data_IF_615083601831
#
_entry.id   IF_615083601831
#
_cell.length_a   1.000
_cell.length_b   1.000
_cell.length_c   1.000
_cell.angle_alpha   90.00
_cell.angle_beta   90.00
_cell.angle_gamma   90.00
#
_symmetry.space_group_name_H-M   'P 1'
#
loop_
_entity.id
_entity.type
_entity.pdbx_description
1 polymer ?
#
# COMPACT_ATOMS: atom_id res chain seq x y z
N UNK A 1 47.52 -70.92 -35.57
CA UNK A 1 46.47 -70.93 -35.24
C UNK A 1 46.39 -70.38 -33.60
N UNK A 2 45.60 -69.75 -33.11
CA UNK A 2 44.23 -68.67 -34.03
C UNK A 2 44.51 -67.24 -33.44
N UNK A 3 43.74 -66.19 -34.45
CA UNK A 3 43.69 -65.06 -34.13
C UNK A 3 42.44 -64.20 -33.64
N UNK A 4 42.43 -63.23 -33.35
CA UNK A 4 41.01 -62.23 -33.75
C UNK A 4 40.37 -62.35 -32.32
N UNK A 5 39.74 -61.00 -31.95
CA UNK A 5 39.82 -59.38 -32.72
C UNK A 5 39.44 -58.18 -31.86
N UNK A 6 39.36 -57.36 -31.81
CA UNK A 6 38.88 -55.72 -31.17
C UNK A 6 36.99 -56.05 -31.60
N UNK A 7 36.84 -55.15 -29.71
CA UNK A 7 35.00 -54.97 -30.20
C UNK A 7 35.30 -53.62 -28.94
N UNK A 8 34.87 -52.20 -29.15
CA UNK A 8 34.61 -51.00 -28.74
C UNK A 8 32.88 -51.19 -28.48
N UNK A 9 32.43 -51.31 -27.11
CA UNK A 9 31.65 -50.63 -27.28
C UNK A 9 30.87 -48.79 -25.97
N UNK A 10 30.73 -48.12 -26.74
CA UNK A 10 30.30 -46.86 -25.74
C UNK A 10 28.61 -47.18 -24.96
N UNK A 11 29.00 -46.22 -23.75
CA UNK A 11 27.47 -46.29 -23.18
C UNK A 11 27.96 -44.83 -22.20
N UNK A 12 25.98 -44.28 -22.01
CA UNK A 12 26.57 -43.03 -21.98
C UNK A 12 26.39 -43.01 -20.53
N UNK A 13 27.20 -41.68 -20.16
CA UNK A 13 26.72 -40.76 -19.05
C UNK A 13 25.47 -40.60 -19.01
N UNK A 14 24.81 -40.76 -17.60
CA UNK A 14 23.50 -40.30 -17.05
C UNK A 14 23.96 -39.58 -15.85
N UNK A 15 24.46 -37.91 -15.43
CA UNK A 15 24.40 -37.38 -14.57
C UNK A 15 23.65 -37.72 -13.34
N UNK A 16 23.54 -38.51 -12.26
CA UNK A 16 22.51 -38.07 -11.15
C UNK A 16 22.62 -36.82 -10.45
N UNK A 17 22.53 -35.69 -10.11
CA UNK A 17 22.63 -34.73 -9.11
C UNK A 17 21.79 -35.26 -7.90
N UNK A 18 22.08 -35.74 -7.27
CA UNK A 18 21.25 -36.36 -5.43
C UNK A 18 21.71 -35.13 -5.06
N UNK A 19 20.97 -34.23 -4.84
CA UNK A 19 20.75 -33.53 -3.76
C UNK A 19 20.73 -33.57 -2.77
N UNK A 20 21.40 -33.57 -1.57
CA UNK A 20 21.41 -33.88 -0.23
C UNK A 20 20.38 -32.96 0.53
N UNK A 21 18.93 -33.38 0.85
CA UNK A 21 18.58 -32.84 1.39
C UNK A 21 18.14 -33.04 2.73
N UNK A 22 19.49 -32.09 3.58
CA UNK A 22 19.23 -32.25 5.03
C UNK A 22 18.60 -31.55 5.81
N UNK A 23 17.86 -32.24 6.46
CA UNK A 23 16.61 -31.64 6.78
C UNK A 23 17.01 -31.11 8.23
N UNK A 24 17.43 -29.84 8.33
CA UNK A 24 17.30 -29.55 9.50
C UNK A 24 15.74 -29.25 10.19
N UNK A 25 15.16 -29.77 11.19
CA UNK A 25 13.81 -29.47 12.05
C UNK A 25 13.69 -28.21 11.64
N UNK A 26 12.89 -27.47 11.22
CA UNK A 26 12.18 -26.48 11.69
C UNK A 26 11.38 -26.64 13.35
N UNK A 27 12.04 -25.97 13.92
CA UNK A 27 11.53 -25.99 15.34
C UNK A 27 10.55 -24.36 15.33
N UNK A 28 9.35 -24.43 15.29
CA UNK A 28 7.93 -23.90 15.17
C UNK A 28 8.81 -22.46 16.53
N UNK A 29 9.52 -21.49 16.27
CA UNK A 29 9.74 -20.59 17.17
C UNK A 29 8.40 -19.19 16.77
N UNK A 30 7.40 -19.75 17.85
CA UNK A 30 6.39 -19.00 18.59
C UNK A 30 7.32 -18.09 19.66
N UNK A 31 8.70 -17.30 19.39
CA UNK A 31 9.35 -17.69 20.45
C UNK A 31 10.31 -15.92 19.95
N UNK A 32 10.18 -15.68 18.58
CA UNK A 32 10.63 -14.19 17.84
C UNK A 32 9.58 -13.18 17.49
N UNK A 33 8.85 -13.23 18.03
CA UNK A 33 7.68 -12.41 17.72
C UNK A 33 7.99 -11.14 18.75
N UNK A 34 8.44 -11.32 19.62
CA UNK A 34 8.81 -10.51 21.01
C UNK A 34 10.06 -10.09 21.11
N UNK A 35 10.95 -9.79 20.01
CA UNK A 35 12.74 -9.55 20.28
C UNK A 35 12.61 -8.76 18.65
N UNK A 36 11.63 -8.26 17.76
CA UNK A 36 12.39 -6.64 17.14
C UNK A 36 12.15 -5.48 18.43
N UNK A 37 13.56 -5.17 18.54
CA UNK A 37 13.53 -3.90 19.68
C UNK A 37 12.88 -2.83 19.34
N UNK A 38 12.15 -2.67 20.72
CA UNK A 38 11.60 -1.31 21.00
C UNK A 38 11.45 -0.13 20.28
N UNK A 39 11.89 0.02 19.32
CA UNK A 39 12.67 1.41 19.00
C UNK A 39 11.76 2.35 18.03
N UNK A 40 10.71 2.26 18.36
CA UNK A 40 9.80 3.71 17.78
C UNK A 40 8.12 2.47 17.96
N UNK A 41 7.70 3.51 19.12
CA UNK A 41 6.38 2.84 19.89
C UNK A 41 5.52 3.03 19.39
N UNK A 42 4.47 3.34 18.30
CA UNK A 42 3.58 4.13 17.96
C UNK A 42 3.03 2.70 17.10
N UNK A 43 3.26 2.00 16.50
CA UNK A 43 2.48 0.40 15.64
C UNK A 43 1.03 0.21 16.07
N UNK A 44 0.15 1.47 16.77
CA UNK A 44 -1.21 1.02 18.00
C UNK A 44 -2.35 -0.28 17.35
N UNK A 45 -2.38 -0.68 17.96
CA UNK A 45 -3.59 -1.38 17.56
C UNK A 45 -4.80 -0.25 17.82
N UNK A 46 -5.58 -0.31 16.56
CA UNK A 46 -6.65 0.87 16.90
C UNK A 46 -8.02 0.11 16.83
N UNK A 47 -7.93 -1.20 17.06
CA UNK A 47 -8.91 -2.19 17.48
C UNK A 47 -10.00 -1.79 16.22
N UNK A 48 -9.86 -2.18 14.95
CA UNK A 48 -10.45 -2.09 13.64
C UNK A 48 -11.21 -3.65 13.78
N UNK A 49 -11.92 -3.83 12.94
CA UNK A 49 -12.87 -5.09 12.77
C UNK A 49 -11.62 -5.89 11.92
N UNK A 50 -12.28 -7.54 11.82
CA UNK A 50 -11.43 -8.46 11.31
C UNK A 50 -11.37 -8.45 9.79
N UNK A 51 -11.80 -7.61 9.17
CA UNK A 51 -11.76 -7.29 7.77
C UNK A 51 -10.32 -6.31 7.67
N UNK A 52 -9.94 -5.77 8.30
CA UNK A 52 -8.75 -5.01 8.09
C UNK A 52 -7.42 -5.66 8.33
N UNK A 53 -6.73 -6.32 7.58
CA UNK A 53 -5.60 -7.37 7.44
C UNK A 53 -4.45 -6.40 6.71
N UNK A 54 -3.33 -6.92 7.72
CA UNK A 54 -2.02 -6.54 7.49
C UNK A 54 -1.45 -7.55 7.33
N UNK A 55 0.12 -8.10 6.81
CA UNK A 55 0.62 -9.22 6.47
C UNK A 55 -0.01 -10.73 6.47
N UNK A 56 -1.25 -10.75 6.46
CA UNK A 56 -1.86 -11.65 6.69
C UNK A 56 -1.65 -12.84 5.42
N UNK A 57 -1.64 -12.70 4.55
CA UNK A 57 -1.09 -13.73 3.29
C UNK A 57 0.24 -13.87 3.28
N UNK A 58 0.98 -12.89 3.11
CA UNK A 58 2.47 -12.21 2.65
C UNK A 58 2.72 -11.02 3.05
N UNK A 59 4.64 -10.76 2.87
CA UNK A 59 5.28 -9.82 3.08
C UNK A 59 5.32 -9.08 1.80
N UNK A 60 5.08 -9.32 0.66
CA UNK A 60 5.04 -9.00 -0.25
C UNK A 60 6.65 -10.37 -1.24
N UNK A 61 6.50 -10.03 -2.49
CA UNK A 61 7.41 -11.62 -3.55
C UNK A 61 8.71 -11.28 -3.79
N UNK A 62 9.42 -11.81 -4.03
CA UNK A 62 10.69 -11.88 -4.85
C UNK A 62 10.33 -11.88 -6.26
N UNK A 63 10.10 -10.51 -7.01
CA UNK A 63 9.07 -10.89 -8.29
C UNK A 63 9.61 -8.96 -9.02
N UNK A 64 10.25 -9.13 -10.38
CA UNK A 64 10.32 -8.27 -11.45
C UNK A 64 8.94 -8.59 -11.53
N UNK A 65 8.26 -7.10 -11.72
CA UNK A 65 6.61 -7.01 -12.48
C UNK A 65 6.83 -6.01 -14.04
N UNK A 66 6.28 -6.69 -15.04
CA UNK A 66 6.23 -5.70 -16.10
C UNK A 66 4.59 -5.00 -15.93
N UNK A 67 5.28 -3.93 -15.85
CA UNK A 67 4.14 -2.48 -15.49
C UNK A 67 3.25 -2.39 -16.86
N UNK A 68 3.48 -2.78 -17.75
CA UNK A 68 2.79 -3.08 -19.05
C UNK A 68 1.48 -3.78 -18.98
N UNK A 69 1.97 -4.65 -18.63
CA UNK A 69 1.14 -5.84 -18.04
C UNK A 69 -0.43 -6.27 -17.61
N UNK A 70 -0.74 -4.80 -17.23
CA UNK A 70 -1.59 -4.74 -15.74
C UNK A 70 -1.69 -5.48 -15.18
N UNK A 71 -2.76 -6.60 -14.37
CA UNK A 71 -2.37 -7.41 -13.30
C UNK A 71 -1.80 -8.33 -13.43
N UNK A 72 -1.24 -8.97 -14.70
CA UNK A 72 -1.27 -10.78 -15.14
C UNK A 72 0.47 -10.66 -13.94
N UNK A 73 1.03 -10.16 -13.67
CA UNK A 73 1.96 -10.73 -12.57
C UNK A 73 1.69 -10.04 -11.53
N UNK A 74 0.82 -9.90 -11.11
CA UNK A 74 0.00 -9.82 -9.48
C UNK A 74 -0.58 -10.97 -9.00
N UNK A 75 -0.40 -11.67 -7.95
CA UNK A 75 -1.33 -12.23 -7.30
C UNK A 75 -1.68 -12.28 -5.85
N UNK A 76 -2.47 -13.19 -5.46
CA UNK A 76 -2.55 -13.01 -3.85
C UNK A 76 -1.74 -12.97 -2.56
N UNK A 77 -0.57 -13.43 -3.62
CA UNK A 77 0.80 -14.11 -2.38
C UNK A 77 1.48 -12.75 -1.75
N UNK A 78 1.17 -11.60 -3.02
CA UNK A 78 2.02 -10.74 -2.81
C UNK A 78 0.79 -9.26 -2.04
N UNK A 79 -0.07 -9.85 -1.67
CA UNK A 79 -1.07 -8.88 -0.97
C UNK A 79 -0.47 -9.06 0.42
N UNK A 80 -0.58 -7.57 0.63
CA UNK A 80 0.42 -7.42 2.14
C UNK A 80 -0.37 -6.07 3.15
N UNK A 81 -1.41 -5.60 2.90
CA UNK A 81 -2.63 -5.13 3.33
C UNK A 81 -4.44 -5.26 2.59
N UNK A 82 -5.21 -5.04 3.59
CA UNK A 82 -6.54 -5.16 2.96
C UNK A 82 -7.39 -4.10 3.28
N UNK A 83 -8.16 -3.18 3.19
CA UNK A 83 -9.49 -2.22 3.61
C UNK A 83 -10.43 -3.07 3.36
N UNK A 84 -11.46 -1.91 3.92
CA UNK A 84 -12.94 -2.34 3.91
C UNK A 84 -13.62 -1.55 2.80
N UNK A 85 -13.88 -1.47 1.49
CA UNK A 85 -14.89 -0.81 0.73
C UNK A 85 -15.89 0.01 1.13
N UNK A 86 -16.53 1.39 0.64
CA UNK A 86 -17.31 1.97 1.89
C UNK A 86 -17.07 2.32 2.81
N UNK A 87 -15.64 3.02 3.10
CA UNK A 87 -14.61 3.17 4.40
C UNK A 87 -14.00 4.64 4.00
N UNK A 88 -14.11 5.34 2.66
CA UNK A 88 -13.44 6.52 2.62
C UNK A 88 -14.89 7.68 3.31
N UNK A 89 -13.93 8.76 3.44
CA UNK A 89 -14.89 10.12 3.75
C UNK A 89 -16.27 10.39 3.13
N UNK A 90 -16.40 9.85 2.21
CA UNK A 90 -17.57 10.52 1.07
C UNK A 90 -18.58 9.66 1.81
N UNK A 91 -18.25 8.27 2.59
CA UNK A 91 -19.10 7.32 3.28
C UNK A 91 -20.04 7.80 3.96
N UNK A 92 -19.44 9.07 5.35
CA UNK A 92 -19.90 9.55 6.46
C UNK A 92 -20.83 10.99 5.88
N UNK A 93 -20.70 11.08 4.61
CA UNK A 93 -21.34 12.83 4.35
C UNK A 93 -22.77 12.37 3.92
N UNK A 94 -23.48 13.25 3.33
CA UNK A 94 -24.48 13.10 2.23
C UNK A 94 -24.64 12.76 0.90
N UNK A 95 -25.33 12.16 0.16
CA UNK A 95 -24.81 11.59 -1.08
C UNK A 95 -24.99 12.22 -2.35
N UNK A 96 -25.57 13.59 -2.30
CA UNK A 96 -26.31 14.55 -2.95
C UNK A 96 -25.43 15.77 -4.00
N UNK A 97 -24.09 15.57 -3.18
CA UNK A 97 -23.15 16.65 -3.80
C UNK A 97 -21.96 16.27 -3.56
N UNK A 98 -21.45 14.58 -3.73
CA UNK A 98 -20.18 14.05 -2.99
C UNK A 98 -19.10 14.00 -4.31
N UNK A 99 -17.83 13.87 -3.61
CA UNK A 99 -16.88 13.71 -4.42
C UNK A 99 -16.49 12.30 -4.93
N UNK A 100 -15.70 11.75 -6.12
CA UNK A 100 -15.71 10.70 -6.21
C UNK A 100 -15.22 10.06 -5.41
N UNK A 101 -15.16 8.46 -5.19
CA UNK A 101 -14.64 8.09 -4.09
C UNK A 101 -13.41 7.80 -3.97
N UNK A 102 -12.67 7.79 -3.13
CA UNK A 102 -11.04 7.59 -3.42
C UNK A 102 -10.79 6.84 -1.98
N UNK A 103 -11.37 5.24 -2.18
CA UNK A 103 -11.62 4.20 -0.99
C UNK A 103 -10.45 2.99 -1.83
N UNK A 104 -9.47 3.01 -0.82
CA UNK A 104 -8.22 1.97 -0.87
C UNK A 104 -8.55 0.50 -0.56
N UNK A 105 -8.34 -0.20 -1.23
CA UNK A 105 -9.04 -1.46 -1.20
C UNK A 105 -8.39 -2.29 -0.44
N UNK A 106 -6.87 -2.87 -1.53
CA UNK A 106 -5.97 -3.81 -1.12
C UNK A 106 -4.74 -3.24 -1.53
N UNK A 107 -3.28 -3.73 -0.97
CA UNK A 107 -2.53 -2.93 -0.96
C UNK A 107 -1.40 -4.34 -1.41
N UNK A 108 -0.49 -4.30 -2.63
CA UNK A 108 0.37 -5.72 -3.02
C UNK A 108 1.70 -4.86 -2.99
N UNK A 109 2.58 -5.94 -2.91
CA UNK A 109 3.93 -5.49 -2.92
C UNK A 109 5.04 -6.63 -4.30
N UNK A 110 5.46 -6.56 -4.45
CA UNK A 110 6.71 -7.05 -5.03
C UNK A 110 8.06 -6.34 -5.24
N UNK A 111 9.43 -7.25 -5.29
CA UNK A 111 10.43 -6.34 -5.00
C UNK A 111 11.32 -7.56 -6.10
N UNK A 112 12.58 -6.86 -6.95
CA UNK A 112 13.69 -7.57 -7.35
C UNK A 112 14.64 -7.15 -6.94
N UNK A 113 16.05 -7.32 -7.33
CA UNK A 113 17.78 -6.79 -7.36
C UNK A 113 17.40 -5.47 -7.27
N UNK A 114 16.60 -4.86 -8.14
CA UNK A 114 16.62 -2.93 -8.60
C UNK A 114 15.35 -2.24 -7.98
N UNK A 115 14.42 -2.86 -8.35
CA UNK A 115 12.69 -2.02 -7.46
C UNK A 115 12.88 -2.73 -6.67
N UNK A 116 11.46 -1.84 -6.13
CA UNK A 116 10.39 -1.86 -5.30
C UNK A 116 9.16 -2.11 -6.47
N UNK A 117 8.30 -2.85 -6.05
CA UNK A 117 6.96 -2.66 -7.10
C UNK A 117 5.46 -2.30 -5.65
N UNK A 118 5.24 -1.70 -6.14
CA UNK A 118 3.58 -1.69 -5.14
C UNK A 118 2.35 -1.25 -6.38
N UNK A 119 1.45 -1.97 -5.92
CA UNK A 119 -0.29 -1.89 -6.35
C UNK A 119 -0.92 -2.01 -5.23
N UNK A 120 -1.84 -0.70 -5.37
CA UNK A 120 -3.06 -0.98 -5.15
C UNK A 120 -4.34 -0.48 -5.81
N UNK A 121 -5.91 -1.23 -5.30
CA UNK A 121 -6.63 -1.38 -5.81
C UNK A 121 -7.66 0.11 -4.87
N UNK A 122 -8.37 0.49 -5.80
CA UNK A 122 -9.13 1.04 -5.74
C UNK A 122 -11.20 1.04 -6.05
N UNK A 123 -11.43 1.32 -5.04
CA UNK A 123 -13.39 0.51 -5.10
C UNK A 123 -14.05 1.57 -5.21
N UNK A 124 -14.87 1.66 -6.06
CA UNK A 124 -16.12 2.82 -6.50
C UNK A 124 -17.47 1.97 -6.06
N UNK A 125 -17.60 1.72 -4.53
CA UNK A 125 -18.90 1.10 -3.97
C UNK A 125 -20.12 1.53 -4.98
N UNK A 126 -20.47 2.98 -5.29
CA UNK A 126 -21.89 3.91 -5.16
C UNK A 126 -22.90 3.19 -5.92
N UNK A 127 -22.62 2.38 -6.73
CA UNK A 127 -23.64 1.09 -7.50
C UNK A 127 -24.33 0.06 -6.67
N UNK A 128 -23.32 -0.18 -5.60
CA UNK A 128 -23.67 -1.14 -4.70
C UNK A 128 -24.37 -0.55 -3.37
N UNK A 129 -24.32 0.54 -2.85
CA UNK A 129 -24.34 1.28 -1.67
C UNK A 129 -25.44 2.61 -1.85
N UNK A 130 -24.78 3.12 -2.97
CA UNK A 130 -25.98 4.46 -3.22
C UNK A 130 -26.19 4.55 -4.43
N UNK A 131 -26.94 3.13 -5.09
CA UNK A 131 -27.61 3.24 -6.74
C UNK A 131 -27.73 4.47 -6.96
N UNK A 132 -28.84 5.55 -6.23
CA UNK A 132 -29.42 6.73 -6.31
C UNK A 132 -28.62 7.71 -6.51
N UNK A 133 -27.31 7.43 -5.74
CA UNK A 133 -26.68 8.89 -6.42
C UNK A 133 -26.13 8.89 -8.16
N UNK A 134 -26.58 9.37 -8.93
CA UNK A 134 -26.21 9.19 -10.20
C UNK A 134 -25.23 9.79 -10.82
N UNK A 135 -24.97 11.63 -9.69
CA UNK A 135 -23.80 12.15 -10.19
C UNK A 135 -22.48 11.85 -10.39
N UNK A 136 -22.58 10.76 -8.82
CA UNK A 136 -21.14 9.78 -8.76
C UNK A 136 -20.90 9.06 -9.43
N UNK A 137 -22.03 8.28 -9.90
CA UNK A 137 -22.01 7.38 -11.16
C UNK A 137 -21.45 7.36 -12.03
N UNK A 138 -22.19 8.50 -12.58
CA UNK A 138 -21.55 9.38 -13.71
C UNK A 138 -19.74 9.57 -13.74
N UNK A 139 -19.98 9.88 -12.59
CA UNK A 139 -17.99 10.01 -12.40
C UNK A 139 -17.32 9.19 -12.55
N UNK A 140 -17.88 8.00 -12.52
CA UNK A 140 -16.95 7.17 -13.13
C UNK A 140 -15.52 6.43 -12.13
N UNK A 141 -14.59 6.14 -12.61
CA UNK A 141 -13.16 5.66 -11.98
C UNK A 141 -12.44 7.39 -12.01
N UNK A 142 -11.64 7.42 -10.84
CA UNK A 142 -10.94 8.36 -10.59
C UNK A 142 -9.72 8.32 -11.51
N UNK A 143 -9.03 7.13 -11.95
CA UNK A 143 -7.87 6.85 -12.81
C UNK A 143 -8.33 7.67 -14.12
N UNK A 144 -9.30 7.78 -14.83
CA UNK A 144 -10.24 7.83 -15.60
C UNK A 144 -10.65 9.10 -16.04
N UNK A 145 -10.21 10.43 -14.82
CA UNK A 145 -10.47 11.63 -14.97
C UNK A 145 -9.70 12.49 -15.63
N UNK A 146 -9.82 13.49 -16.08
CA UNK A 146 -8.82 14.35 -16.90
C UNK A 146 -8.80 16.08 -16.17
N UNK A 147 -10.07 16.06 -15.20
CA UNK A 147 -10.42 17.34 -14.26
C UNK A 147 -9.90 16.92 -13.11
N UNK A 148 -9.44 15.69 -12.68
CA UNK A 148 -8.88 15.47 -11.03
C UNK A 148 -7.68 15.37 -11.19
N UNK A 149 -6.78 15.97 -10.04
CA UNK A 149 -5.32 15.72 -9.80
C UNK A 149 -5.76 15.25 -8.36
N UNK A 150 -5.46 14.18 -7.73
CA UNK A 150 -5.35 13.95 -6.11
C UNK A 150 -3.82 13.20 -6.01
N UNK A 151 -3.06 14.22 -4.82
CA UNK A 151 -2.32 13.66 -4.60
C UNK A 151 -2.56 12.00 -3.74
N UNK A 152 -1.30 11.45 -4.18
CA UNK A 152 -1.28 9.89 -3.23
C UNK A 152 0.09 10.20 -2.28
N UNK A 153 -0.14 9.74 -1.19
CA UNK A 153 1.64 9.59 -0.55
C UNK A 153 1.95 7.81 -0.32
N UNK A 154 3.04 7.64 -0.70
CA UNK A 154 3.66 6.29 0.26
C UNK A 154 4.64 6.60 1.16
N UNK A 155 4.38 6.55 1.95
CA UNK A 155 5.49 6.35 3.29
C UNK A 155 5.73 5.25 3.14
N UNK A 156 7.26 4.64 3.06
CA UNK A 156 7.99 3.89 3.65
C UNK A 156 9.35 3.93 4.91
N UNK A 157 9.43 3.04 5.78
CA UNK A 157 9.99 3.14 6.77
C UNK A 157 11.32 1.42 5.97
N UNK A 158 12.25 2.25 6.06
CA UNK A 158 13.70 1.16 5.40
C UNK A 158 14.18 0.25 6.68
N UNK A 159 14.24 1.22 7.95
CA UNK A 159 15.14 1.26 8.99
C UNK A 159 16.87 0.96 9.05
N UNK A 160 17.15 1.78 7.58
CA UNK A 160 18.93 1.08 6.61
C UNK A 160 19.46 2.95 7.68
N UNK A 161 20.11 2.65 8.61
CA UNK A 161 21.02 3.49 9.41
C UNK A 161 20.36 4.23 10.81
N UNK A 162 19.79 3.11 11.46
CA UNK A 162 18.92 3.42 12.57
C UNK A 162 19.40 4.73 14.01
N UNK A 163 20.78 4.95 12.96
CA UNK A 163 21.20 6.54 13.90
C UNK A 163 20.81 7.18 13.34
N UNK A 164 20.66 7.86 12.14
CA UNK A 164 20.20 8.65 12.04
C UNK A 164 19.40 9.25 10.92
N UNK A 165 18.52 8.24 10.26
CA UNK A 165 17.37 8.55 8.98
C UNK A 165 16.01 8.71 9.78
N UNK A 166 15.96 8.23 10.60
CA UNK A 166 14.22 8.59 11.15
C UNK A 166 13.73 9.90 10.69
N UNK A 167 13.15 9.99 10.28
CA UNK A 167 12.18 11.14 9.93
C UNK A 167 11.52 11.61 11.37
N UNK A 168 12.25 12.77 12.10
CA UNK A 168 11.76 13.67 12.83
C UNK A 168 10.88 14.28 12.78
N UNK A 169 10.28 14.82 13.65
CA UNK A 169 9.46 15.71 13.93
C UNK A 169 7.82 15.29 13.10
N UNK A 170 7.26 14.30 12.81
CA UNK A 170 6.17 13.48 11.97
C UNK A 170 6.48 13.68 10.33
N UNK A 171 7.61 13.79 10.41
CA UNK A 171 7.57 14.36 8.67
C UNK A 171 7.31 15.38 8.57
N UNK A 172 7.04 16.90 9.09
CA UNK A 172 6.97 17.72 8.69
C UNK A 172 7.72 18.66 7.55
N UNK A 173 8.09 19.45 6.73
CA UNK A 173 9.00 19.78 5.93
C UNK A 173 9.74 20.77 6.77
N UNK A 174 11.90 20.30 6.76
CA UNK A 174 12.69 21.22 7.89
C UNK A 174 12.01 21.23 9.49
N UNK A 175 11.45 20.64 9.74
CA UNK A 175 10.91 20.70 11.28
C UNK A 175 9.75 21.46 11.64
N UNK A 176 9.52 22.27 10.27
CA UNK A 176 8.71 23.42 10.94
C UNK A 176 6.93 22.79 10.58
N UNK A 177 6.34 22.72 12.06
CA UNK A 177 5.28 21.90 12.37
C UNK A 177 3.68 22.46 11.71
N UNK A 178 3.82 23.43 11.01
CA UNK A 178 3.09 23.93 9.76
C UNK A 178 3.01 23.76 8.61
N UNK A 179 4.26 23.30 8.17
CA UNK A 179 4.61 23.00 6.76
C UNK A 179 4.64 21.49 6.45
N UNK A 180 3.69 20.72 5.95
CA UNK A 180 3.68 19.38 5.03
C UNK A 180 3.85 19.03 4.04
N UNK A 181 4.44 18.11 2.90
CA UNK A 181 4.19 17.66 1.66
C UNK A 181 3.13 18.14 0.74
N UNK A 182 3.21 19.24 0.28
CA UNK A 182 2.01 20.04 -0.76
C UNK A 182 0.92 20.71 -0.17
N UNK A 183 1.35 20.82 1.26
CA UNK A 183 0.41 21.28 2.09
C UNK A 183 -0.79 20.53 2.58
N UNK A 184 -0.93 19.24 2.49
CA UNK A 184 -1.54 17.89 2.89
C UNK A 184 -2.11 18.21 4.48
N UNK A 185 -1.14 18.56 5.04
CA UNK A 185 -1.70 18.22 6.26
C UNK A 185 -1.46 16.62 7.07
N UNK A 186 -0.89 15.87 6.14
CA UNK A 186 -0.36 15.50 6.70
C UNK A 186 1.08 14.69 7.46
N UNK A 187 0.75 14.10 9.11
CA UNK A 187 1.71 13.90 9.76
C UNK A 187 1.92 11.89 9.85
N UNK A 188 3.59 12.29 10.02
CA UNK A 188 3.69 10.38 10.38
C UNK A 188 4.31 10.29 11.21
N UNK A 189 3.87 9.53 12.31
CA UNK A 189 4.16 9.68 13.71
C UNK A 189 5.34 8.21 14.04
N UNK A 190 4.95 7.21 13.25
CA UNK A 190 5.85 5.78 12.80
C UNK A 190 7.06 5.23 12.80
N UNK A 191 7.28 6.88 12.46
CA UNK A 191 9.21 6.79 12.19
C UNK A 191 9.65 6.30 10.95
N UNK A 192 8.86 6.87 9.90
CA UNK A 192 8.88 6.46 8.31
C UNK A 192 10.82 7.30 8.24
N UNK A 193 10.75 6.81 6.74
CA UNK A 193 12.52 6.95 6.21
C UNK A 193 12.45 7.94 5.21
N UNK A 194 11.24 8.04 4.31
CA UNK A 194 10.97 7.82 3.14
C UNK A 194 9.88 8.20 3.06
N UNK A 195 9.67 9.58 1.91
CA UNK A 195 8.09 9.78 1.82
C UNK A 195 8.12 9.80 0.15
N UNK A 196 6.64 9.40 -0.69
CA UNK A 196 6.92 9.53 -2.18
C UNK A 196 5.69 10.29 -2.38
N UNK A 197 5.34 11.70 -3.41
CA UNK A 197 4.47 12.30 -3.21
C UNK A 197 4.35 11.61 -4.84
N UNK A 198 2.96 11.56 -5.42
CA UNK A 198 2.87 11.03 -6.84
C UNK A 198 0.92 11.66 -7.06
N UNK A 199 0.63 11.51 -8.23
CA UNK A 199 -0.45 12.39 -8.88
C UNK A 199 -1.33 11.50 -9.14
N UNK A 200 -2.56 11.53 -8.71
CA UNK A 200 -3.60 10.73 -9.21
C UNK A 200 -3.62 10.55 -11.25
N UNK A 201 -3.15 11.67 -11.42
CA UNK A 201 -3.26 11.54 -13.28
C UNK A 201 -1.73 11.06 -13.51
N UNK A 202 -1.18 10.24 -13.85
CA UNK A 202 -0.32 9.46 -14.39
C UNK A 202 0.30 10.25 -14.95
N UNK A 203 -0.27 11.03 -16.10
CA UNK A 203 0.26 11.82 -17.24
C UNK A 203 0.87 13.27 -16.75
N UNK A 204 0.42 13.43 -14.89
CA UNK A 204 1.42 14.60 -14.40
C UNK A 204 2.87 13.72 -13.68
N UNK A 205 3.84 14.03 -13.60
CA UNK A 205 5.27 13.55 -13.84
C UNK A 205 6.11 14.19 -12.78
N UNK A 206 4.89 15.17 -11.95
CA UNK A 206 5.94 15.81 -10.82
C UNK A 206 5.69 14.70 -9.39
N UNK A 207 6.38 13.32 -9.45
CA UNK A 207 6.69 12.83 -8.65
C UNK A 207 7.93 12.92 -7.75
N UNK A 208 7.97 13.08 -6.84
CA UNK A 208 8.75 13.43 -5.46
C UNK A 208 8.91 12.57 -4.59
N UNK A 209 10.44 12.43 -4.37
CA UNK A 209 10.72 11.72 -3.10
C UNK A 209 11.57 12.16 -1.99
N UNK A 210 11.04 12.48 -0.69
CA UNK A 210 11.84 13.25 0.38
C UNK A 210 12.32 12.43 1.30
N UNK A 211 13.01 12.51 1.66
CA UNK A 211 14.13 12.11 2.74
C UNK A 211 14.03 12.30 4.01
N UNK A 212 14.48 12.09 5.15
CA UNK A 212 14.33 12.17 6.36
C UNK A 212 15.85 12.91 6.22
N UNK A 213 16.09 14.15 7.43
CA UNK A 213 16.78 14.37 8.02
C UNK A 213 17.20 14.44 9.34
N UNK A 214 18.22 13.97 9.68
CA UNK A 214 18.73 14.20 11.10
C UNK A 214 18.08 15.01 12.11
N UNK A 215 16.82 14.66 12.76
CA UNK A 215 15.96 15.55 13.64
C UNK A 215 15.35 16.27 13.05
N UNK A 216 15.12 16.82 12.16
CA UNK A 216 14.94 17.93 11.39
C UNK A 216 13.39 17.48 10.53
N UNK A 217 13.11 17.04 10.64
CA UNK A 217 12.10 16.09 9.66
C UNK A 217 12.35 16.12 8.27
N UNK A 218 11.38 16.31 7.68
CA UNK A 218 11.68 15.94 5.70
C UNK A 218 12.91 16.81 4.76
N UNK A 219 13.80 16.17 4.34
CA UNK A 219 14.07 17.85 3.35
C UNK A 219 12.98 17.91 2.49
N UNK A 220 13.34 19.79 2.95
CA UNK A 220 12.39 21.04 2.28
C UNK A 220 13.07 20.43 0.88
N UNK A 221 14.16 19.68 0.18
CA UNK A 221 14.15 19.83 -1.52
C UNK A 221 13.75 18.47 -1.69
N UNK A 222 13.04 18.64 -2.76
CA UNK A 222 12.67 16.75 -2.81
C UNK A 222 13.85 16.05 -4.05
N UNK A 223 14.07 15.27 -3.74
CA UNK A 223 14.88 14.76 -5.24
C UNK A 223 14.05 14.25 -6.05
N UNK A 224 13.98 14.26 -7.25
CA UNK A 224 13.46 14.08 -8.64
C UNK A 224 13.73 13.27 -8.65
N UNK A 225 12.81 11.79 -8.24
CA UNK A 225 13.19 10.20 -8.73
C UNK A 225 12.49 9.47 -9.85
N UNK A 226 13.19 8.93 -10.54
CA UNK A 226 12.41 8.40 -11.62
C UNK A 226 12.23 6.76 -11.00
N UNK A 227 10.83 6.90 -10.59
CA UNK A 227 9.99 6.45 -9.91
C UNK A 227 8.56 6.51 -11.25
N UNK A 228 8.45 5.21 -11.15
CA UNK A 228 7.44 5.04 -12.85
C UNK A 228 6.05 4.85 -12.03
N UNK A 229 4.42 5.42 -12.63
CA UNK A 229 3.65 5.20 -11.81
C UNK A 229 2.63 4.69 -12.65
N UNK A 230 1.89 3.84 -13.10
CA UNK A 230 1.13 3.48 -14.07
C UNK A 230 -0.66 3.28 -13.80
N UNK A 231 -1.47 3.03 -14.04
CA UNK A 231 -2.99 2.72 -13.95
C UNK A 231 -3.51 1.92 -14.94
N UNK A 232 -4.48 1.03 -14.15
CA UNK A 232 -5.27 -0.33 -14.96
C UNK A 232 -6.64 -0.01 -14.59
N UNK A 233 -7.28 -0.82 -15.44
CA UNK A 233 -9.36 -0.60 -15.28
C UNK A 233 -9.29 -1.87 -14.40
N UNK A 234 -8.81 -2.58 -14.03
CA UNK A 234 -9.00 -4.05 -12.82
C UNK A 234 -8.65 -3.71 -11.54
N UNK A 235 -9.36 -4.93 -10.81
CA UNK A 235 -8.88 -5.32 -9.79
C UNK A 235 -8.52 -6.95 -9.48
N UNK A 236 -8.13 -7.51 -8.87
CA UNK A 236 -7.41 -8.72 -8.76
C UNK A 236 -8.41 -8.92 -6.99
N UNK A 237 -8.58 -8.21 -6.43
CA UNK A 237 -9.89 -9.19 -5.38
C UNK A 237 -11.12 -9.43 -5.51
N UNK A 238 -11.57 -11.10 -5.44
CA UNK A 238 -12.33 -11.52 -5.65
C UNK A 238 -13.83 -11.19 -4.98
N UNK A 239 -13.71 -10.55 -3.86
CA UNK A 239 -14.66 -10.44 -3.13
C UNK A 239 -14.40 -8.74 -2.43
N UNK A 240 -15.10 -7.93 -2.53
CA UNK A 240 -15.26 -6.68 -2.21
C UNK A 240 -16.14 -6.39 -1.14
N UNK A 241 -15.14 -6.68 0.02
CA UNK A 241 -15.89 -6.63 1.63
C UNK A 241 -16.25 -5.05 1.56
N UNK A 242 -17.31 -4.57 2.02
CA UNK A 242 -17.46 -2.98 2.20
C UNK A 242 -18.67 -3.17 3.60
N UNK A 243 -18.86 -1.69 3.63
CA UNK A 243 -19.92 -1.03 4.81
C UNK A 243 -21.21 -0.88 3.58
N UNK A 244 -22.15 -1.39 4.11
CA UNK A 244 -23.22 -1.39 3.48
C UNK A 244 -24.75 0.45 3.89
N UNK A 245 -24.02 0.72 4.66
CA UNK A 245 -24.77 2.21 4.99
C UNK A 245 -23.99 3.01 4.91
N UNK A 246 -24.15 4.12 5.17
CA UNK A 246 -24.43 5.75 4.15
C UNK A 246 -24.90 7.33 4.83
N UNK A 247 -24.08 7.88 4.86
CA UNK A 247 -24.26 9.63 5.57
C UNK A 247 -24.65 9.18 6.87
N UNK A 248 -25.77 9.48 7.18
CA UNK A 248 -26.47 9.44 8.86
C UNK A 248 -26.60 8.35 9.23
N UNK A 249 -26.26 7.17 8.75
CA UNK A 249 -26.11 5.59 8.76
C UNK A 249 -25.10 5.35 8.90
N UNK A 250 -24.04 5.75 8.93
CA UNK A 250 -22.48 6.09 9.42
C UNK A 250 -21.88 6.70 10.69
N UNK A 251 -21.16 6.16 11.68
CA UNK A 251 -20.32 6.68 12.82
C UNK A 251 -19.01 6.25 12.19
N UNK A 252 -17.80 7.52 12.84
CA UNK A 252 -16.34 7.71 12.82
C UNK A 252 -16.10 6.08 13.38
N UNK A 253 -16.20 5.47 14.77
CA UNK A 253 -15.58 4.70 15.39
C UNK A 253 -16.39 3.16 14.18
N UNK A 254 -17.53 2.82 13.46
CA UNK A 254 -17.89 1.76 12.96
C UNK A 254 -17.19 0.59 12.34
N UNK A 255 -15.54 1.05 11.58
CA UNK A 255 -14.81 0.48 11.61
C UNK A 255 -14.33 -0.03 12.58
N UNK A 256 -14.62 -0.50 13.32
CA UNK A 256 -13.78 -1.09 15.38
C UNK A 256 -15.22 -1.93 15.31
N UNK A 257 -16.28 -1.87 14.71
CA UNK A 257 -16.99 -2.86 15.39
C UNK A 257 -17.93 -3.72 14.49
N UNK A 258 -17.47 -4.82 14.92
CA UNK A 258 -17.90 -6.12 13.95
C UNK A 258 -19.78 -6.15 13.75
N UNK A 259 -19.55 -5.76 12.31
CA UNK A 259 -21.11 -5.24 11.82
C UNK A 259 -21.66 -5.60 10.61
N UNK A 260 -23.09 -6.55 11.10
CA UNK A 260 -23.77 -6.74 10.50
C UNK A 260 -24.19 -6.36 8.90
N UNK A 261 -23.47 -4.89 8.74
CA UNK A 261 -23.31 -4.23 7.30
C UNK A 261 -21.95 -4.26 6.69
N UNK A 262 -21.41 -5.22 6.91
CA UNK A 262 -19.91 -5.17 5.89
C UNK A 262 -20.23 -6.59 5.38
N UNK A 263 -20.37 -6.62 3.94
CA UNK A 263 -21.03 -7.55 3.01
C UNK A 263 -19.92 -7.69 2.19
N UNK A 264 -19.95 -8.87 1.13
CA UNK A 264 -19.24 -8.57 -0.15
C UNK A 264 -20.23 -7.91 -1.32
N UNK A 265 -19.64 -6.69 -1.49
CA UNK A 265 -20.57 -5.63 -2.21
C UNK A 265 -20.88 -6.36 -3.44
N UNK A 266 -20.56 -6.85 -4.43
CA UNK A 266 -20.28 -8.24 -5.82
C UNK A 266 -21.46 -8.62 -5.52
N UNK A 267 -22.42 -9.10 -4.20
CA UNK A 267 -23.87 -9.58 -4.22
C UNK A 267 -24.42 -8.89 -3.99
N UNK A 268 -24.49 -7.45 -3.70
CA UNK A 268 -25.42 -6.51 -4.13
C UNK A 268 -25.13 -5.78 -5.30
N UNK A 269 -24.57 -6.26 -6.53
CA UNK A 269 -24.62 -5.76 -7.48
C UNK A 269 -23.79 -4.91 -8.08
N UNK A 270 -22.57 -4.99 -7.01
CA UNK A 270 -21.64 -4.06 -7.40
C UNK A 270 -20.91 -4.30 -8.60
N UNK A 271 -20.25 -3.89 -9.68
CA UNK A 271 -19.52 -4.01 -11.28
C UNK A 271 -18.21 -3.32 -11.17
N UNK A 272 -17.21 -4.50 -10.71
CA UNK A 272 -15.59 -3.81 -10.29
C UNK A 272 -15.15 -3.33 -12.02
N UNK A 273 -15.60 -4.32 -12.98
CA UNK A 273 -15.49 -3.45 -14.22
C UNK A 273 -15.16 -2.17 -14.42
N UNK A 274 -16.23 -1.75 -13.94
CA UNK A 274 -17.24 -0.55 -14.30
C UNK A 274 -16.52 0.53 -12.89
N UNK A 275 -16.65 0.54 -11.98
CA UNK A 275 -16.35 1.15 -11.18
C UNK A 275 -14.92 1.22 -10.33
N UNK A 276 -14.29 -0.08 -10.58
CA UNK A 276 -12.63 -0.51 -10.00
C UNK A 276 -11.51 -0.44 -10.31
N UNK A 277 -10.43 0.03 -10.11
CA UNK A 277 -9.16 0.17 -11.14
C UNK A 277 -8.01 0.27 -9.61
N UNK A 278 -6.81 -0.12 -10.49
CA UNK A 278 -5.63 0.13 -9.49
C UNK A 278 -4.45 0.70 -10.52
N UNK A 279 -3.57 1.59 -9.27
CA UNK A 279 -1.97 2.10 -9.57
C UNK A 279 -1.42 1.11 -9.32
N UNK A 280 -0.07 1.16 -10.33
CA UNK A 280 1.23 0.64 -9.97
C UNK A 280 2.31 1.49 -9.95
N UNK A 281 2.70 1.81 -8.89
CA UNK A 281 4.55 2.19 -8.66
C UNK A 281 6.00 1.56 -8.65
N UNK A 282 6.41 1.47 -9.21
CA UNK A 282 8.09 1.33 -9.69
C UNK A 282 8.87 2.36 -8.98
N UNK A 283 9.55 1.85 -7.59
CA UNK A 283 10.15 2.97 -7.08
C UNK A 283 11.71 1.98 -7.32
N UNK A 284 12.81 2.46 -7.89
CA UNK A 284 14.38 2.27 -7.69
C UNK A 284 15.19 2.42 -6.17
N UNK A 285 15.24 0.97 -5.86
CA UNK A 285 15.84 0.85 -4.34
C UNK A 285 16.94 1.29 -4.32
N UNK A 286 18.01 1.78 -5.34
CA UNK A 286 19.14 2.87 -5.61
C UNK A 286 18.34 4.46 -4.91
N UNK A 287 16.91 4.99 -5.56
CA UNK A 287 16.68 5.59 -4.60
C UNK A 287 16.30 5.81 -3.06
N UNK A 288 16.52 4.99 -2.70
CA UNK A 288 16.01 4.25 -0.91
C UNK A 288 17.04 4.20 -0.66
N UNK A 289 18.41 4.19 -0.89
CA UNK A 289 19.47 3.64 -0.59
C UNK A 289 19.90 2.00 -0.10
N UNK A 290 18.77 1.61 -1.00
CA UNK A 290 18.62 -0.25 -0.30
C UNK A 290 18.59 -0.93 -1.24
N UNK A 291 19.16 -2.50 -1.48
CA UNK A 291 18.85 -3.60 -2.33
C UNK A 291 18.36 -4.11 -2.19
N UNK A 292 17.83 -5.67 -2.75
CA UNK A 292 16.17 -6.71 -2.66
C UNK A 292 16.44 -7.56 -1.95
N UNK A 293 18.38 -7.83 -1.70
CA UNK A 293 18.50 -8.54 -0.53
C UNK A 293 18.80 -7.79 0.74
N UNK A 294 18.25 -6.58 0.57
CA UNK A 294 18.34 -5.98 2.40
C UNK A 294 16.47 -6.05 2.31
N UNK A 295 15.34 -5.82 1.59
CA UNK A 295 13.87 -5.95 1.78
C UNK A 295 14.34 -7.44 2.27
N UNK A 296 14.72 -8.51 1.30
CA UNK A 296 14.55 -10.32 1.83
C UNK A 296 15.19 -10.29 3.48
N UNK A 297 16.40 -9.67 3.91
CA UNK A 297 16.92 -9.59 5.16
C UNK A 297 16.17 -9.18 6.39
N UNK A 298 15.62 -8.33 6.19
CA UNK A 298 15.30 -7.30 7.18
C UNK A 298 13.83 -6.56 7.04
N UNK A 299 13.52 -6.69 6.03
CA UNK A 299 12.16 -6.33 5.55
C UNK A 299 11.56 -4.59 5.32
N UNK A 300 10.86 -4.13 5.32
CA UNK A 300 10.81 -2.87 5.52
C UNK A 300 9.29 -2.07 5.37
N UNK A 301 8.69 -1.63 6.22
CA UNK A 301 7.06 -1.18 6.03
C UNK A 301 6.88 0.18 5.68
N UNK A 302 5.47 -0.20 5.03
CA UNK A 302 5.11 0.70 3.73
C UNK A 302 3.54 0.87 4.41
N UNK A 303 3.02 2.24 3.95
CA UNK A 303 1.62 2.32 3.92
C UNK A 303 0.91 3.39 2.43
N UNK A 304 0.35 3.55 2.03
CA UNK A 304 -0.65 4.54 1.11
C UNK A 304 -1.39 4.91 1.58
N UNK A 305 -1.29 6.74 1.80
CA UNK A 305 -2.40 7.30 2.23
C UNK A 305 -2.90 8.24 0.55
N UNK A 306 -4.47 8.37 0.35
CA UNK A 306 -4.92 8.63 -0.67
C UNK A 306 -5.15 9.73 -0.08
N UNK A 307 -5.54 10.78 -1.10
CA UNK A 307 -6.08 12.57 -0.93
C UNK A 307 -7.13 12.34 -1.69
N UNK A 308 -7.53 13.91 -1.57
CA UNK A 308 -8.41 14.52 -2.54
C UNK A 308 -8.14 16.06 -2.73
N UNK A 309 -8.64 16.56 -3.85
CA UNK A 309 -7.84 17.62 -4.54
C UNK A 309 -9.24 18.49 -4.11
N UNK A 310 -9.07 19.67 -3.06
CA UNK A 310 -9.86 20.44 -2.53
C UNK A 310 -8.73 22.17 -2.12
N UNK A 311 -8.72 22.77 -1.41
CA UNK A 311 -7.64 23.87 -0.77
C UNK A 311 -6.70 23.21 0.02
N UNK A 312 -6.91 22.04 0.04
CA UNK A 312 -5.84 21.22 0.90
C UNK A 312 -5.85 19.85 1.35
N UNK A 313 -5.25 18.99 -0.01
CA UNK A 313 -5.10 17.70 -0.13
C UNK A 313 -4.58 16.52 1.40
N UNK A 314 -5.52 16.76 2.20
CA UNK A 314 -5.54 15.86 3.72
C UNK A 314 -5.87 14.68 3.18
N UNK A 315 -4.91 13.58 3.79
CA UNK A 315 -5.67 12.15 3.70
C UNK A 315 -7.24 11.64 4.09
N UNK A 316 -7.73 10.78 2.99
CA UNK A 316 -8.45 10.90 3.15
C UNK A 316 -9.39 9.15 3.11
N UNK A 317 -7.95 8.39 2.60
CA UNK A 317 -8.06 7.05 3.61
C UNK A 317 -6.20 6.52 3.41
N UNK A 318 -6.42 5.36 3.68
CA UNK A 318 -5.07 4.49 3.77
C UNK A 318 -4.81 3.44 4.10
N UNK A 319 -4.10 2.26 3.44
CA UNK A 319 -3.66 0.89 3.17
C UNK A 319 -2.13 0.76 3.68
N UNK A 320 -1.42 0.18 5.35
CA UNK A 320 -2.76 -0.27 5.84
C UNK A 320 -3.42 1.02 6.81
N UNK A 321 -4.98 0.92 7.16
CA UNK A 321 -6.14 1.26 7.70
C UNK A 321 -5.47 2.00 8.55
N UNK A 322 -5.58 3.63 8.63
CA UNK A 322 -5.29 4.54 9.88
C UNK A 322 -6.23 5.18 10.20
N UNK A 323 -7.18 5.36 11.20
CA UNK A 323 -8.27 6.07 11.92
C UNK A 323 -7.76 7.44 12.16
N UNK A 324 -6.69 8.04 11.71
CA UNK A 324 -6.28 9.40 11.36
C UNK A 324 -7.24 9.97 9.74
N UNK A 325 -7.31 8.92 9.03
CA UNK A 325 -8.40 9.35 8.15
C UNK A 325 -9.43 9.54 8.45
N UNK A 326 -10.15 9.39 9.59
CA UNK A 326 -11.26 9.40 10.14
C UNK A 326 -11.20 11.01 11.11
N UNK A 327 -10.06 11.55 11.56
CA UNK A 327 -10.11 12.44 12.42
C UNK A 327 -11.04 13.88 12.39
N UNK A 328 -10.97 13.94 11.25
CA UNK A 328 -11.53 15.75 10.96
C UNK A 328 -12.37 15.40 9.88
N UNK A 329 -13.07 14.25 9.73
CA UNK A 329 -14.59 14.06 8.32
C UNK A 329 -15.40 15.01 8.59
N UNK A 330 -16.08 15.40 9.97
CA UNK A 330 -16.91 16.78 10.28
C UNK A 330 -16.34 18.04 10.44
N UNK A 331 -14.89 18.30 10.01
CA UNK A 331 -15.17 19.52 9.48
C UNK A 331 -13.61 19.86 9.45
N UNK A 332 -13.87 20.27 7.37
CA UNK A 332 -12.71 20.51 6.98
C UNK A 332 -11.87 21.73 7.40
N UNK A 333 -12.17 22.80 7.69
CA UNK A 333 -11.53 24.14 8.31
C UNK A 333 -10.66 23.78 9.58
N UNK A 334 -10.59 22.14 10.10
CA UNK A 334 -9.29 22.59 11.46
C UNK A 334 -8.35 22.53 10.78
N UNK A 335 -7.35 23.71 11.38
CA UNK A 335 -5.47 23.71 10.75
C UNK A 335 -4.84 22.71 11.52
N UNK A 336 -5.45 21.45 12.08
CA UNK A 336 -4.96 20.59 12.84
C UNK A 336 -4.24 19.44 11.83
N UNK A 337 -3.55 18.93 11.89
CA UNK A 337 -2.73 17.89 10.83
C UNK A 337 -3.39 16.17 11.04
N UNK A 338 -3.62 15.93 10.29
CA UNK A 338 -3.66 14.62 10.22
C UNK A 338 -2.62 13.41 10.57
N UNK A 339 -2.98 12.62 11.74
CA UNK A 339 -1.40 11.94 12.66
C UNK A 339 -1.26 10.25 12.44
N UNK A 340 -1.00 10.00 11.17
CA UNK A 340 -0.99 8.72 10.92
C UNK A 340 0.25 8.29 12.00
N UNK A 341 0.02 6.60 12.46
CA UNK A 341 0.70 6.20 13.45
C UNK A 341 0.36 4.24 13.10
N UNK A 342 -1.00 4.11 12.20
CA UNK A 342 -0.85 2.45 11.95
C UNK A 342 0.40 1.57 11.87
N UNK A 343 0.22 0.36 12.26
CA UNK A 343 1.20 -0.60 11.90
C UNK A 343 1.27 -0.78 10.23
N UNK A 344 2.64 0.06 10.22
CA UNK A 344 3.05 -0.32 8.62
C UNK A 344 2.67 -1.99 8.03
N UNK A 345 2.28 -2.51 6.91
CA UNK A 345 2.41 -2.87 6.26
C UNK A 345 3.86 -3.67 5.86
N UNK A 346 4.69 -4.74 6.48
CA UNK A 346 5.59 -5.16 6.06
C UNK A 346 6.30 -5.78 4.66
N UNK A 347 6.95 -5.77 4.15
CA UNK A 347 7.70 -6.16 2.94
C UNK A 347 8.89 -6.79 3.13
N UNK A 348 9.21 -8.19 2.85
CA UNK A 348 10.29 -9.02 3.22
C UNK A 348 10.45 -9.26 4.51
N UNK A 349 11.65 -9.89 4.90
CA UNK A 349 12.03 -10.01 5.81
C UNK A 349 11.54 -11.27 6.60
N UNK A 350 12.23 -12.09 6.84
CA UNK A 350 12.07 -13.67 7.50
C UNK A 350 11.23 -13.48 8.92
N UNK A 351 10.81 -14.51 8.80
CA UNK A 351 9.80 -14.83 9.85
C UNK A 351 10.11 -15.59 10.91
#
# INVERSE_FOLDING_TARGET
MIKVHKHFKKTAAFILSVATLSGAAFVSSTAMADQIGNDHPDGVDQGLVNYYKINETGRGQWKTIDMEQDLHDWDSSMLIAQGVANDDRRAYRDAQNSEIPVDLYALYAAYDSSNLYLMWEMVNPTDAVTPWAQEILWHGKLNERDDLDFPFYIALKTDKGITSNTIGQNAFIGGDTSRTIWNSRNAFTQGITDLVGIHSKVENTDTQLFKGTNYGGLNATPSYSNITVMKGNSILSKEVNGFTTYGSGRQTDDVKHDSSNIVDLKTRGHDPNKYDFHYVVKIPLSNLGISGSYIQQNGIGVQVVSTYSGDKSRGTDSLPYDMATKAEMQDFDSTIPSKYSSKLAMIGGSN
#
